data_IF_989089232955
#
_entry.id   IF_989089232955
#
_cell.length_a   1.000
_cell.length_b   1.000
_cell.length_c   1.000
_cell.angle_alpha   90.00
_cell.angle_beta   90.00
_cell.angle_gamma   90.00
#
_symmetry.space_group_name_H-M   'P 1'
#
loop_
_entity.id
_entity.type
_entity.pdbx_description
1 polymer ?
#
# COMPACT_ATOMS: atom_id res chain seq x y z
N UNK A 1 -7.63 17.87 3.63
CA UNK A 1 -7.09 19.04 4.03
C UNK A 1 -5.83 18.92 4.11
N UNK A 2 -5.09 20.21 4.29
CA UNK A 2 -3.64 20.60 4.54
C UNK A 2 -3.87 21.53 5.70
N UNK A 3 -2.57 21.19 6.90
CA UNK A 3 -2.99 22.12 7.32
C UNK A 3 -1.48 21.86 8.37
N UNK A 4 -1.00 23.42 9.20
CA UNK A 4 0.01 23.70 9.55
C UNK A 4 0.54 22.89 10.74
N UNK A 5 -0.45 21.86 11.52
CA UNK A 5 -0.26 20.56 11.98
C UNK A 5 -0.85 19.32 12.08
N UNK A 6 -0.43 18.61 12.33
CA UNK A 6 -1.01 17.16 11.76
C UNK A 6 -2.05 16.88 12.69
N UNK A 7 -3.02 16.82 11.76
CA UNK A 7 -4.66 16.48 11.95
C UNK A 7 -4.64 15.32 11.59
N UNK A 8 -5.92 13.87 12.44
CA UNK A 8 -6.41 12.59 11.75
C UNK A 8 -4.81 11.52 11.92
N UNK A 9 -3.94 11.55 13.16
CA UNK A 9 -3.43 11.12 13.40
C UNK A 9 -3.58 9.16 14.12
N UNK A 10 -3.97 8.38 13.48
CA UNK A 10 -4.13 6.96 14.01
C UNK A 10 -3.87 6.58 14.98
N UNK A 11 -4.58 5.84 16.05
CA UNK A 11 -4.48 5.18 17.20
C UNK A 11 -3.22 4.92 17.41
N UNK A 12 -2.93 3.73 16.34
CA UNK A 12 -1.75 2.52 16.31
C UNK A 12 -1.03 3.22 16.03
N UNK A 13 -0.42 4.53 15.45
CA UNK A 13 0.62 5.34 14.74
C UNK A 13 1.07 6.19 16.05
N UNK A 14 -0.20 6.87 16.52
CA UNK A 14 -0.42 7.84 18.25
C UNK A 14 0.95 6.81 19.16
N UNK A 15 0.15 5.67 19.33
CA UNK A 15 0.92 4.58 20.65
C UNK A 15 2.22 4.75 20.32
N UNK A 16 2.56 4.07 18.90
CA UNK A 16 3.90 3.97 18.46
C UNK A 16 5.01 5.02 18.64
N UNK A 17 4.61 6.36 18.49
CA UNK A 17 5.11 7.96 18.57
C UNK A 17 5.38 8.28 20.14
N UNK A 18 4.33 7.82 21.08
CA UNK A 18 4.28 8.13 22.41
C UNK A 18 5.32 7.24 22.70
N UNK A 19 5.66 5.93 22.67
CA UNK A 19 6.42 4.74 22.89
C UNK A 19 7.92 5.42 22.87
N UNK A 20 7.89 5.64 21.60
CA UNK A 20 9.35 6.13 20.71
C UNK A 20 10.16 7.34 21.38
N UNK A 21 9.16 8.36 21.91
CA UNK A 21 9.36 9.69 22.55
C UNK A 21 9.64 9.38 24.39
N UNK A 22 8.95 8.37 25.02
CA UNK A 22 9.11 7.93 25.96
C UNK A 22 10.63 6.73 26.32
N UNK A 23 10.84 6.35 25.53
CA UNK A 23 11.56 5.13 25.98
C UNK A 23 12.84 4.58 24.61
N UNK A 24 12.40 5.53 23.44
CA UNK A 24 13.21 5.17 22.44
C UNK A 24 12.81 4.05 21.55
N UNK A 25 11.92 3.20 21.97
CA UNK A 25 11.15 1.95 21.35
C UNK A 25 10.93 2.47 19.35
N UNK A 26 11.69 1.78 19.03
CA UNK A 26 11.35 1.91 17.28
C UNK A 26 10.51 0.74 16.79
N UNK A 27 10.03 0.23 17.61
CA UNK A 27 8.93 -1.29 17.88
C UNK A 27 8.01 -0.73 17.71
N UNK A 28 6.48 -0.90 17.02
CA UNK A 28 5.52 -0.60 17.12
C UNK A 28 4.76 -1.83 17.91
N UNK A 29 3.55 -1.27 18.36
CA UNK A 29 3.20 -2.87 19.85
C UNK A 29 2.76 -3.89 19.07
N UNK A 30 3.52 -5.32 19.62
CA UNK A 30 2.93 -6.19 19.21
C UNK A 30 1.12 -6.10 19.64
N UNK A 31 0.54 -6.84 18.11
CA UNK A 31 -0.94 -6.75 18.10
C UNK A 31 -0.86 -8.53 17.93
N UNK A 32 -1.06 -9.07 18.70
CA UNK A 32 -1.18 -10.76 19.09
C UNK A 32 -2.65 -11.19 18.69
N UNK A 33 -3.49 -10.61 18.73
CA UNK A 33 -5.30 -11.03 18.40
C UNK A 33 -5.96 -9.39 17.79
N UNK A 34 -6.84 -9.35 16.74
CA UNK A 34 -7.66 -8.37 16.36
C UNK A 34 -7.81 -8.09 14.91
N UNK A 35 -8.61 -7.44 14.50
CA UNK A 35 -8.46 -6.69 13.09
C UNK A 35 -7.09 -5.40 12.92
N UNK A 36 -6.07 -6.04 12.08
CA UNK A 36 -4.60 -5.02 12.29
C UNK A 36 -4.83 -4.09 11.44
N UNK A 37 -4.60 -2.61 11.73
CA UNK A 37 -4.97 -1.20 11.23
C UNK A 37 -4.01 -1.05 10.54
N UNK A 38 -4.44 -0.44 9.09
CA UNK A 38 -3.69 0.29 7.58
C UNK A 38 -2.92 1.17 8.19
N UNK A 39 -2.50 1.61 8.95
CA UNK A 39 -1.95 2.59 9.06
C UNK A 39 0.00 2.76 8.57
N UNK A 40 0.18 1.63 8.53
CA UNK A 40 1.33 1.19 7.76
C UNK A 40 1.55 1.01 5.79
N UNK A 41 0.68 0.61 5.64
CA UNK A 41 0.27 0.40 4.55
C UNK A 41 -0.38 1.24 3.55
N UNK A 42 -0.82 2.59 3.89
CA UNK A 42 -0.96 3.77 3.20
C UNK A 42 0.15 4.49 3.24
N UNK A 43 1.14 4.18 3.81
CA UNK A 43 2.68 4.86 3.14
C UNK A 43 3.68 4.28 2.70
N UNK A 44 3.12 3.05 2.32
CA UNK A 44 3.96 1.78 1.94
C UNK A 44 5.08 2.33 0.67
N UNK A 45 4.72 3.28 -0.62
CA UNK A 45 4.99 3.55 -1.93
C UNK A 45 6.62 3.69 -1.63
N UNK A 46 7.06 4.57 -0.86
CA UNK A 46 8.54 5.31 -0.94
C UNK A 46 9.36 3.96 -0.90
N UNK A 47 9.05 2.82 -0.23
CA UNK A 47 10.13 1.83 0.20
C UNK A 47 10.12 0.74 -1.55
N UNK A 48 9.28 0.44 -1.65
CA UNK A 48 9.14 -0.26 -2.77
C UNK A 48 10.01 0.37 -4.41
N UNK A 49 9.25 1.61 -4.27
CA UNK A 49 10.20 2.30 -5.49
C UNK A 49 11.41 3.10 -5.24
N UNK A 50 12.27 3.22 -4.27
CA UNK A 50 13.52 3.34 -3.58
C UNK A 50 14.19 1.79 -4.14
N UNK A 51 13.70 0.64 -3.83
CA UNK A 51 14.01 -0.76 -3.82
C UNK A 51 13.77 -1.44 -5.80
N UNK A 52 13.29 -0.70 -6.34
CA UNK A 52 12.34 -1.22 -7.85
C UNK A 52 13.83 -2.31 -8.53
N UNK A 53 14.93 -1.85 -8.36
CA UNK A 53 15.69 -2.53 -9.22
C UNK A 53 16.26 -4.05 -8.17
N UNK A 54 15.67 -3.89 -7.36
CA UNK A 54 16.06 -5.03 -6.13
C UNK A 54 15.05 -5.93 -5.51
N UNK A 55 13.93 -6.50 -5.94
CA UNK A 55 12.65 -6.41 -5.91
C UNK A 55 12.50 -7.22 -4.44
N UNK A 56 13.42 -8.04 -4.19
CA UNK A 56 13.68 -8.89 -3.43
C UNK A 56 13.48 -8.10 -1.67
N UNK A 57 14.62 -7.02 -1.79
CA UNK A 57 14.80 -6.12 -0.76
C UNK A 57 13.31 -5.51 -0.44
N UNK A 58 13.05 -5.08 -1.64
CA UNK A 58 11.64 -4.09 -1.88
C UNK A 58 10.29 -4.24 -1.39
N UNK A 59 10.78 -5.85 -1.24
CA UNK A 59 9.71 -6.66 -0.37
C UNK A 59 10.09 -7.26 1.16
N UNK A 60 11.11 -7.08 1.34
CA UNK A 60 11.86 -7.29 2.95
C UNK A 60 11.29 -5.87 3.63
N UNK A 61 12.23 -4.99 2.84
CA UNK A 61 11.96 -3.54 3.44
C UNK A 61 10.53 -2.98 3.69
N UNK A 62 9.59 -3.34 2.33
CA UNK A 62 8.21 -3.34 2.85
C UNK A 62 7.85 -3.27 4.10
N UNK A 63 8.14 -4.95 3.99
CA UNK A 63 7.43 -5.63 5.42
C UNK A 63 7.82 -4.74 6.62
N UNK A 64 9.55 -4.60 6.87
CA UNK A 64 10.18 -4.10 7.31
C UNK A 64 9.64 -2.24 8.18
N UNK A 65 9.07 -1.92 7.36
CA UNK A 65 8.72 -0.38 7.41
C UNK A 65 7.53 -0.57 7.67
N UNK A 66 6.84 -1.18 7.81
CA UNK A 66 5.47 -1.75 8.97
C UNK A 66 5.80 -1.87 10.42
N UNK A 67 6.59 -2.39 10.80
CA UNK A 67 7.32 -2.68 12.15
C UNK A 67 7.03 -1.57 12.74
N UNK A 68 8.10 -0.30 12.28
CA UNK A 68 7.73 0.97 13.29
C UNK A 68 7.03 1.08 13.94
N UNK A 69 5.50 0.88 12.77
CA UNK A 69 4.72 1.23 14.02
C UNK A 69 3.45 0.02 13.94
N UNK A 70 3.23 -0.39 13.00
CA UNK A 70 2.45 -1.81 13.15
C UNK A 70 2.97 -2.84 13.12
N UNK A 71 3.51 -3.73 14.37
CA UNK A 71 4.08 -4.76 14.69
C UNK A 71 3.09 -5.75 14.59
N UNK A 72 2.16 -6.31 13.81
CA UNK A 72 0.95 -7.56 13.64
C UNK A 72 1.45 -7.79 11.95
N UNK A 73 1.50 -9.38 12.07
CA UNK A 73 1.99 -10.12 10.83
C UNK A 73 1.37 -9.85 9.93
N UNK A 74 -0.30 -9.58 9.56
CA UNK A 74 -1.13 -9.03 9.08
C UNK A 74 -0.71 -8.22 7.88
N UNK A 75 -0.44 -7.08 8.77
CA UNK A 75 -0.13 -5.74 8.05
C UNK A 75 1.59 -5.34 7.80
N UNK A 76 2.46 -6.48 8.61
CA UNK A 76 3.67 -6.66 7.73
C UNK A 76 3.26 -7.23 6.36
N UNK A 77 2.96 -8.26 6.20
CA UNK A 77 2.60 -9.33 4.85
C UNK A 77 1.85 -8.28 4.27
N UNK A 78 0.56 -7.60 4.47
CA UNK A 78 -0.02 -6.67 3.28
C UNK A 78 1.07 -5.49 2.68
N UNK A 79 2.37 -5.06 3.57
CA UNK A 79 3.00 -4.32 3.02
C UNK A 79 3.94 -5.39 2.14
N UNK A 80 4.91 -6.32 2.42
CA UNK A 80 5.47 -7.05 1.82
C UNK A 80 4.56 -7.55 0.15
N UNK A 81 3.17 -7.95 0.07
CA UNK A 81 2.79 -8.20 -0.73
C UNK A 81 2.16 -7.06 -1.60
N UNK A 82 1.81 -5.58 -1.30
CA UNK A 82 1.76 -4.49 -1.85
C UNK A 82 3.14 -4.44 -2.51
N UNK A 83 3.95 -4.57 -1.95
CA UNK A 83 5.82 -3.74 -2.44
C UNK A 83 5.60 -4.79 -3.25
N UNK A 84 5.46 -5.90 -3.56
CA UNK A 84 5.62 -7.02 -5.07
C UNK A 84 4.72 -6.43 -5.88
N UNK A 85 3.92 -6.26 -5.66
CA UNK A 85 2.57 -5.34 -6.57
C UNK A 85 3.04 -4.01 -7.45
N UNK A 86 4.07 -3.04 -6.29
CA UNK A 86 4.33 -2.07 -6.56
C UNK A 86 5.42 -2.00 -7.66
N UNK A 87 6.55 -2.88 -7.35
CA UNK A 87 7.74 -2.89 -8.31
C UNK A 87 7.35 -3.75 -9.74
N UNK A 88 6.42 -4.75 -9.57
CA UNK A 88 5.94 -5.56 -11.22
C UNK A 88 5.38 -4.15 -12.01
N UNK A 89 4.47 -3.33 -11.38
CA UNK A 89 3.60 -2.49 -11.66
C UNK A 89 4.64 -1.43 -12.16
N UNK A 90 5.82 -1.00 -11.74
CA UNK A 90 7.04 -0.09 -11.82
C UNK A 90 7.78 -0.63 -12.92
N UNK A 91 7.70 -1.74 -13.20
CA UNK A 91 8.90 -2.73 -14.32
C UNK A 91 7.65 -2.52 -15.62
N UNK A 92 6.86 -2.58 -15.69
CA UNK A 92 5.28 -2.45 -17.02
C UNK A 92 5.10 -3.60 -17.08
N UNK A 93 5.10 -4.41 -15.68
CA UNK A 93 4.34 -6.00 -16.53
C UNK A 93 2.64 -5.04 -16.30
N UNK A 94 2.42 -6.48 -16.87
CA UNK A 94 0.88 -6.66 -17.60
C UNK A 94 -0.08 -6.76 -16.05
N UNK A 95 -1.25 -6.36 -16.74
CA UNK A 95 -2.33 -5.69 -15.70
C UNK A 95 -2.51 -7.17 -15.07
N UNK A 96 -3.08 -8.73 -16.09
CA UNK A 96 -2.85 -10.10 -16.17
C UNK A 96 -1.88 -10.69 -14.95
N UNK A 97 -0.77 -10.31 -15.59
CA UNK A 97 0.36 -11.19 -15.01
C UNK A 97 0.54 -10.45 -13.51
N UNK A 98 0.25 -9.29 -13.43
CA UNK A 98 0.64 -8.32 -12.23
C UNK A 98 -0.19 -8.82 -11.23
N UNK A 99 -1.88 -9.37 -11.52
CA UNK A 99 -2.81 -9.55 -10.64
C UNK A 99 -2.80 -11.47 -10.84
N UNK A 100 -1.90 -12.09 -11.38
CA UNK A 100 -1.69 -13.52 -10.99
C UNK A 100 -2.04 -14.39 -9.57
N UNK A 101 -2.16 -15.09 -9.40
CA UNK A 101 -2.28 -15.54 -8.13
C UNK A 101 -1.19 -15.83 -7.70
N UNK A 102 -0.57 -15.39 -6.36
CA UNK A 102 0.81 -14.87 -5.54
C UNK A 102 1.95 -14.16 -6.45
N UNK A 103 1.08 -13.33 -7.28
CA UNK A 103 2.34 -12.24 -8.05
C UNK A 103 3.79 -12.15 -7.18
N UNK A 104 4.62 -12.44 -7.80
CA UNK A 104 5.71 -11.77 -7.17
C UNK A 104 7.40 -11.37 -8.40
N UNK A 105 7.79 -10.48 -8.23
CA UNK A 105 8.91 -10.54 -8.92
C UNK A 105 10.48 -10.44 -9.14
N UNK A 106 10.59 -11.96 -8.24
CA UNK A 106 11.42 -12.73 -7.30
C UNK A 106 11.13 -13.65 -7.12
N UNK A 107 11.08 -14.32 -8.49
CA UNK A 107 11.13 -16.24 -8.23
C UNK A 107 9.98 -17.01 -7.75
N UNK A 108 10.20 -17.67 -6.58
CA UNK A 108 9.10 -18.46 -5.32
C UNK A 108 9.58 -17.90 -4.45
N UNK A 109 9.80 -16.47 -3.94
CA UNK A 109 10.09 -16.15 -2.97
C UNK A 109 9.43 -16.82 -1.47
N UNK A 110 7.72 -16.75 -2.26
CA UNK A 110 6.64 -17.26 -1.24
C UNK A 110 6.75 -18.24 -0.65
N UNK A 111 7.35 -19.65 -1.66
CA UNK A 111 7.47 -20.62 -0.70
C UNK A 111 8.42 -21.05 0.62
N UNK A 112 9.41 -19.69 0.86
CA UNK A 112 10.08 -19.74 2.22
C UNK A 112 9.60 -19.19 2.68
N UNK A 113 8.60 -17.80 2.27
CA UNK A 113 8.29 -16.57 3.27
C UNK A 113 6.85 -16.24 3.34
N UNK A 114 5.86 -16.89 3.58
CA UNK A 114 4.53 -17.52 3.39
C UNK A 114 3.87 -16.57 3.96
N UNK A 115 2.96 -15.92 3.18
CA UNK A 115 1.86 -15.07 3.88
C UNK A 115 1.15 -15.89 4.96
N UNK A 116 0.93 -14.62 5.33
CA UNK A 116 -0.60 -14.76 6.77
C UNK A 116 -1.84 -15.20 6.29
N UNK A 117 -2.25 -16.10 6.27
CA UNK A 117 -3.90 -16.71 6.12
C UNK A 117 -5.04 -15.73 4.84
N UNK A 118 -5.20 -14.28 5.91
CA UNK A 118 -5.99 -13.40 5.63
C UNK A 118 -4.92 -12.52 4.28
N UNK A 119 -3.69 -12.51 4.31
CA UNK A 119 -3.11 -11.65 2.80
C UNK A 119 -3.04 -13.11 2.12
N UNK A 120 -2.60 -14.19 1.97
CA UNK A 120 -3.13 -15.43 1.24
C UNK A 120 -4.12 -15.43 0.55
N UNK A 121 -5.22 -15.38 1.20
CA UNK A 121 -6.63 -14.90 0.57
C UNK A 121 -6.44 -14.24 -0.49
N UNK A 122 -6.21 -13.02 -0.85
CA UNK A 122 -6.29 -11.75 -1.44
C UNK A 122 -5.27 -12.34 -2.15
N UNK A 123 -4.00 -12.05 -2.08
CA UNK A 123 -3.30 -13.19 -2.97
C UNK A 123 -3.58 -14.35 -4.37
N UNK A 124 -4.25 -15.19 -3.97
CA UNK A 124 -5.09 -15.87 -4.32
C UNK A 124 -6.24 -15.43 -5.26
N UNK A 125 -6.37 -13.62 -5.54
CA UNK A 125 -7.63 -13.22 -6.10
C UNK A 125 -8.78 -13.60 -5.61
N UNK A 126 -9.20 -13.35 -3.95
CA UNK A 126 -10.57 -13.41 -3.71
C UNK A 126 -11.05 -12.10 -4.03
N UNK A 127 -10.62 -10.99 -3.96
CA UNK A 127 -11.26 -9.64 -4.90
C UNK A 127 -12.03 -9.71 -6.25
N UNK A 128 -11.65 -10.93 -6.97
CA UNK A 128 -11.58 -10.75 -8.01
C UNK A 128 -13.10 -11.44 -8.48
N UNK A 129 -13.51 -12.32 -7.47
CA UNK A 129 -14.57 -12.66 -7.14
C UNK A 129 -16.14 -11.41 -6.73
N UNK A 130 -15.23 -10.74 -5.70
CA UNK A 130 -16.77 -10.13 -4.90
C UNK A 130 -17.09 -8.95 -5.81
N UNK A 131 -18.47 -8.66 -5.53
CA UNK A 131 -19.24 -7.50 -5.88
C UNK A 131 -18.81 -5.84 -4.98
N UNK A 132 -18.96 -4.97 -5.89
CA UNK A 132 -19.10 -3.98 -4.21
C UNK A 132 -19.62 -3.68 -3.00
N UNK A 133 -21.16 -4.42 -2.66
CA UNK A 133 -21.33 -4.85 -1.92
C UNK A 133 -20.65 -5.38 -0.30
N UNK A 134 -19.62 -6.38 -1.54
CA UNK A 134 -18.71 -7.51 -0.38
C UNK A 134 -17.59 -6.44 -0.19
N UNK A 135 -17.02 -5.48 -0.73
CA UNK A 135 -16.01 -4.94 -0.68
C UNK A 135 -16.30 -3.86 1.06
N UNK A 136 -14.88 -3.61 1.48
CA UNK A 136 -15.53 -3.09 3.02
C UNK A 136 -14.02 -2.19 2.95
N UNK A 137 -14.13 -0.84 3.11
CA UNK A 137 -13.16 0.17 3.28
C UNK A 137 -13.23 0.49 4.85
N UNK A 138 -12.81 -0.50 5.72
CA UNK A 138 -13.13 -0.13 6.98
C UNK A 138 -11.39 0.09 7.44
N UNK A 139 -10.85 0.51 8.20
CA UNK A 139 -9.73 1.14 9.46
C UNK A 139 -9.05 -0.47 9.11
N UNK A 140 -9.38 -1.34 8.82
CA UNK A 140 -8.64 -3.30 8.75
C UNK A 140 -7.51 -3.20 7.49
N UNK A 141 -6.32 -3.52 7.62
CA UNK A 141 -5.63 -3.55 6.71
C UNK A 141 -5.82 -4.67 5.27
N UNK A 142 -6.39 -5.71 6.08
CA UNK A 142 -7.21 -6.64 5.01
C UNK A 142 -7.76 -6.28 4.05
N UNK A 143 -8.93 -5.56 4.54
CA UNK A 143 -9.98 -4.55 4.13
C UNK A 143 -9.87 -3.81 2.69
N UNK A 144 -8.90 -2.90 3.61
CA UNK A 144 -8.16 -2.22 2.46
C UNK A 144 -7.79 -2.37 1.57
N UNK A 145 -6.32 -3.31 1.57
CA UNK A 145 -5.71 -4.10 0.44
C UNK A 145 -6.92 -4.52 -0.48
N UNK A 146 -7.95 -5.46 -0.15
CA UNK A 146 -8.39 -6.32 -1.02
C UNK A 146 -10.05 -4.99 -1.67
N UNK A 147 -9.91 -3.73 -1.37
CA UNK A 147 -10.65 -2.63 -2.17
C UNK A 147 -9.71 -2.11 -3.18
N UNK A 148 -8.53 -1.90 -2.61
CA UNK A 148 -7.62 -0.97 -3.51
C UNK A 148 -7.09 -2.47 -4.91
N UNK A 149 -7.32 -3.71 -4.32
CA UNK A 149 -6.55 -4.61 -5.43
C UNK A 149 -8.40 -4.84 -6.38
N UNK A 150 -9.54 -4.53 -5.75
CA UNK A 150 -10.90 -4.84 -6.58
C UNK A 150 -10.92 -3.79 -7.56
N UNK A 151 -10.60 -2.32 -6.79
CA UNK A 151 -10.78 -1.13 -7.96
C UNK A 151 -9.75 -1.32 -8.91
N UNK A 152 -8.71 -1.59 -8.58
CA UNK A 152 -7.55 -1.70 -9.71
C UNK A 152 -8.21 -2.67 -10.71
N UNK A 153 -8.68 -4.16 -10.37
CA UNK A 153 -9.09 -4.78 -11.19
C UNK A 153 -10.10 -4.60 -12.14
N UNK A 154 -10.80 -3.70 -11.29
CA UNK A 154 -12.23 -4.03 -11.69
C UNK A 154 -12.51 -2.15 -13.14
N UNK A 155 -11.28 -1.85 -13.72
CA UNK A 155 -10.79 -0.76 -13.80
C UNK A 155 -9.42 -0.20 -14.83
N UNK A 156 -9.90 -0.01 -15.63
CA UNK A 156 -8.56 0.07 -16.70
C UNK A 156 -8.29 1.49 -16.92
N UNK A 157 -8.32 2.70 -16.10
CA UNK A 157 -7.74 4.40 -15.80
C UNK A 157 -7.37 4.14 -14.41
N UNK A 158 -6.44 4.98 -13.98
CA UNK A 158 -6.37 5.53 -12.45
C UNK A 158 -7.44 6.74 -12.34
N UNK A 159 -8.16 7.32 -13.03
CA UNK A 159 -9.64 8.21 -12.75
C UNK A 159 -10.48 7.32 -12.18
N UNK A 160 -10.52 6.46 -12.75
CA UNK A 160 -12.19 5.70 -12.32
C UNK A 160 -11.80 4.46 -11.63
N UNK A 161 -10.58 3.72 -11.56
CA UNK A 161 -10.64 2.42 -9.97
C UNK A 161 -10.13 3.83 -8.77
N UNK A 162 -9.72 5.14 -8.80
CA UNK A 162 -9.43 5.97 -7.72
C UNK A 162 -10.80 6.52 -7.64
N UNK A 163 -12.17 6.66 -8.26
CA UNK A 163 -13.64 7.29 -8.01
C UNK A 163 -13.97 6.16 -7.23
N UNK A 164 -13.74 4.52 -8.27
CA UNK A 164 -14.59 3.43 -7.38
C UNK A 164 -14.42 2.92 -6.28
N UNK A 165 -12.92 3.20 -5.42
CA UNK A 165 -12.27 3.08 -4.60
C UNK A 165 -13.30 3.83 -3.05
N UNK A 166 -12.67 5.20 -3.78
CA UNK A 166 -13.41 6.24 -2.91
C UNK A 166 -14.78 6.67 -2.52
N UNK A 167 -15.71 6.26 -3.92
CA UNK A 167 -17.38 6.14 -3.31
C UNK A 167 -17.72 4.66 -2.69
N UNK A 168 -16.79 3.92 -2.04
CA UNK A 168 -17.16 2.84 -1.50
C UNK A 168 -17.28 3.58 0.12
N UNK A 169 -17.12 4.66 0.36
CA UNK A 169 -16.78 5.11 1.53
C UNK A 169 -16.02 4.57 2.53
N UNK A 170 -16.49 5.12 4.34
CA UNK A 170 -15.87 4.88 5.14
C UNK A 170 -14.28 5.43 5.55
N UNK A 171 -13.54 4.37 5.46
CA UNK A 171 -11.89 4.97 5.28
C UNK A 171 -11.41 4.59 3.78
N UNK A 172 -12.20 5.76 3.35
CA UNK A 172 -11.82 5.94 1.78
C UNK A 172 -10.47 6.77 1.56
N UNK A 173 -10.22 7.38 2.66
CA UNK A 173 -9.12 8.16 2.27
C UNK A 173 -7.68 7.03 1.77
N UNK A 174 -8.01 6.48 3.01
CA UNK A 174 -6.72 5.55 3.27
C UNK A 174 -7.15 4.50 1.77
N UNK A 175 -7.87 4.07 1.57
CA UNK A 175 -8.21 3.22 0.76
C UNK A 175 -8.44 4.04 -1.01
N UNK A 176 -8.44 4.93 -0.98
CA UNK A 176 -7.78 5.99 -2.19
C UNK A 176 -6.28 5.91 -2.17
N UNK A 177 -5.30 6.09 -1.29
CA UNK A 177 -4.29 6.58 -1.21
C UNK A 177 -3.44 5.07 -1.53
N UNK A 178 -3.62 4.12 -1.08
CA UNK A 178 -3.42 2.57 -0.85
C UNK A 178 -3.83 1.88 -2.51
N UNK A 179 -5.13 2.32 -3.40
CA UNK A 179 -5.55 2.05 -4.38
C UNK A 179 -4.04 3.13 -5.63
N UNK A 180 -4.18 4.48 -5.38
CA UNK A 180 -3.00 5.45 -5.77
C UNK A 180 -1.86 4.46 -5.97
N UNK A 181 -1.10 4.09 -4.99
CA UNK A 181 -0.04 3.38 -4.89
C UNK A 181 0.43 3.20 -5.80
N UNK A 182 -0.37 1.94 -5.96
CA UNK A 182 -0.76 0.79 -7.15
C UNK A 182 -0.91 1.30 -8.59
N UNK A 183 -2.20 1.87 -8.84
CA UNK A 183 -2.32 2.39 -9.96
C UNK A 183 -1.15 3.72 -10.72
N UNK A 184 -0.71 4.35 -9.57
CA UNK A 184 0.14 5.20 -10.20
C UNK A 184 1.42 4.68 -10.63
N UNK A 185 2.20 4.11 -9.61
CA UNK A 185 2.64 2.93 -10.34
C UNK A 185 2.67 2.23 -11.76
N UNK A 186 1.29 1.74 -11.95
CA UNK A 186 0.96 1.14 -13.21
C UNK A 186 1.03 1.90 -14.42
N UNK A 187 -0.20 3.12 -14.05
CA UNK A 187 -0.48 4.01 -15.27
C UNK A 187 0.25 5.15 -15.55
N UNK A 188 1.72 5.33 -14.38
CA UNK A 188 2.18 6.51 -14.75
C UNK A 188 1.73 7.61 -14.10
N UNK A 189 2.56 9.06 -13.93
CA UNK A 189 2.04 9.93 -13.75
C UNK A 189 1.63 10.88 -14.77
N UNK A 190 1.55 10.35 -16.02
CA UNK A 190 0.82 10.53 -17.12
C UNK A 190 -0.66 10.13 -17.46
N UNK A 191 -1.01 9.21 -16.03
CA UNK A 191 -2.50 8.64 -15.99
C UNK A 191 -3.31 8.84 -14.97
N UNK A 192 -2.54 10.53 -14.75
CA UNK A 192 -3.14 10.84 -13.54
C UNK A 192 -4.13 11.98 -13.67
N UNK A 193 -5.42 12.37 -13.74
CA UNK A 193 -5.71 13.57 -14.35
C UNK A 193 -5.15 14.46 -14.04
N UNK A 194 -4.47 15.45 -15.13
CA UNK A 194 -3.94 17.12 -14.96
C UNK A 194 -4.57 17.16 -13.61
N UNK A 195 -5.93 17.49 -13.86
CA UNK A 195 -6.84 19.01 -13.49
C UNK A 195 -6.95 18.24 -11.21
N UNK A 196 -6.36 17.03 -11.15
CA UNK A 196 -5.82 16.67 -10.21
C UNK A 196 -4.57 16.93 -9.28
N UNK A 197 -3.90 16.77 -10.15
CA UNK A 197 -2.09 17.00 -10.21
C UNK A 197 -2.12 18.22 -9.89
N UNK A 198 -2.66 19.15 -10.47
CA UNK A 198 -3.03 20.77 -10.23
C UNK A 198 -3.54 21.12 -9.00
N UNK A 199 -3.78 20.35 -7.86
CA UNK A 199 -4.85 20.65 -7.06
C UNK A 199 -3.85 20.23 -5.95
N UNK A 200 -3.28 19.23 -6.12
CA UNK A 200 -2.06 18.94 -4.90
C UNK A 200 -1.14 19.72 -4.01
N UNK A 201 -1.51 19.79 -2.97
CA UNK A 201 -0.74 20.71 -2.22
C UNK A 201 0.45 20.15 -2.29
N UNK A 202 2.44 20.63 -2.08
CA UNK A 202 2.65 20.73 -2.14
C UNK A 202 3.44 19.40 -3.21
N UNK A 203 2.93 19.54 -4.54
CA UNK A 203 3.20 18.99 -5.39
C UNK A 203 4.64 18.61 -6.05
N UNK A 204 5.12 19.76 -5.96
CA UNK A 204 6.77 19.93 -6.22
C UNK A 204 7.81 19.39 -5.63
N UNK A 205 7.65 19.50 -4.57
CA UNK A 205 8.01 18.45 -3.14
C UNK A 205 8.19 16.84 -3.58
N UNK A 206 6.44 16.60 -3.17
CA UNK A 206 6.26 14.99 -3.19
C UNK A 206 7.05 14.87 -5.12
N UNK A 207 7.35 15.23 -5.89
CA UNK A 207 7.76 15.22 -7.23
C UNK A 207 9.26 14.85 -7.16
N UNK A 208 10.00 16.06 -5.72
CA UNK A 208 10.81 15.38 -6.18
C UNK A 208 11.56 14.34 -5.32
N UNK A 209 10.51 14.20 -4.26
CA UNK A 209 11.38 12.81 -3.67
C UNK A 209 11.30 11.51 -4.21
N UNK A 210 10.11 11.67 -5.19
CA UNK A 210 9.86 10.47 -5.80
C UNK A 210 10.61 10.39 -6.99
N UNK A 211 11.55 11.47 -7.60
CA UNK A 211 12.75 11.48 -8.49
C UNK A 211 14.05 10.95 -7.53
N UNK A 212 14.07 11.59 -6.17
CA UNK A 212 15.03 11.16 -5.37
C UNK A 212 15.19 9.75 -4.96
N UNK A 213 14.25 9.12 -4.91
CA UNK A 213 14.03 7.31 -4.72
C UNK A 213 14.16 6.99 -5.42
N UNK A 214 13.68 7.00 -6.51
CA UNK A 214 13.70 6.31 -7.69
C UNK A 214 15.51 5.89 -8.36
N UNK A 215 16.26 7.04 -7.54
CA UNK A 215 17.39 7.24 -8.13
C UNK A 215 18.46 6.44 -7.15
N UNK A 216 18.04 6.10 -6.00
CA UNK A 216 18.64 6.04 -4.42
C UNK A 216 19.84 4.78 -4.72
N UNK A 217 19.12 3.58 -5.29
CA UNK A 217 19.65 2.27 -5.59
C UNK A 217 19.83 1.88 -6.54
N UNK A 218 20.05 2.56 -7.77
CA UNK A 218 19.93 2.22 -8.83
C UNK A 218 21.79 1.93 -9.07
#
# INVERSE_FOLDING_TARGET
SSKDEAFSIGPTTSESLERFERDGTVIGPLKKEGKATNGSLMRLAPVPLAFALKPELAIEYGGKSSISTHNSTVAIDACRYMSSLIVGASMGVRKDILLSEFYCPYGDYWNSHRLCPEIEMIARGSFKKKSSSEIRTTMDVTNTLEAALWAFYNTDNFEDGCLLVVNLGDDADTSGAVYGQLAGAYYGRSGIPSHWQSKLFERELIVSYARQLTGLFK
#
